data_IF_612348348756
#
_entry.id   IF_612348348756
#
_cell.length_a   1.000
_cell.length_b   1.000
_cell.length_c   1.000
_cell.angle_alpha   90.00
_cell.angle_beta   90.00
_cell.angle_gamma   90.00
#
_symmetry.space_group_name_H-M   'P 1'
#
loop_
_entity.id
_entity.type
_entity.pdbx_description
1 polymer ?
#
# COMPACT_ATOMS: atom_id res chain seq x y z
N UNK A 1 -9.74 9.81 4.90
CA UNK A 1 -8.13 9.61 4.62
C UNK A 1 -6.95 9.45 3.59
N UNK A 2 -6.37 9.32 3.33
CA UNK A 2 -5.59 9.33 2.16
C UNK A 2 -4.53 8.36 2.45
N UNK A 3 -3.88 7.44 1.43
CA UNK A 3 -3.69 6.15 1.89
C UNK A 3 -2.36 6.06 0.45
N UNK A 4 -0.54 6.15 0.57
CA UNK A 4 0.22 5.67 -0.41
C UNK A 4 0.21 4.40 -0.92
N UNK A 5 0.47 4.44 -2.08
CA UNK A 5 0.77 2.87 -2.72
C UNK A 5 1.90 3.08 -3.66
N UNK A 6 2.42 1.54 -2.91
CA UNK A 6 3.67 1.46 -3.72
C UNK A 6 3.79 0.25 -4.65
N UNK A 7 4.50 -0.14 -5.41
CA UNK A 7 4.52 -1.28 -6.21
C UNK A 7 5.80 -1.73 -6.54
N UNK A 8 5.97 -3.00 -6.79
CA UNK A 8 7.25 -3.84 -6.50
C UNK A 8 7.25 -4.24 -8.06
N UNK A 9 8.55 -3.73 -9.02
CA UNK A 9 8.36 -4.37 -10.07
C UNK A 9 8.97 -6.03 -9.85
N UNK A 10 9.84 -6.47 -8.90
CA UNK A 10 9.79 -7.86 -8.91
C UNK A 10 8.23 -8.63 -8.42
N UNK A 11 7.43 -8.06 -8.20
CA UNK A 11 6.60 -8.68 -7.86
C UNK A 11 4.76 -7.86 -8.67
N UNK A 12 5.08 -7.84 -9.77
CA UNK A 12 4.14 -6.83 -10.52
C UNK A 12 2.81 -6.60 -10.50
N UNK A 13 1.97 -7.83 -9.60
CA UNK A 13 0.91 -8.04 -9.64
C UNK A 13 0.21 -7.67 -7.76
N UNK A 14 0.95 -7.08 -7.48
CA UNK A 14 0.95 -6.75 -6.02
C UNK A 14 1.05 -5.12 -5.69
N UNK A 15 0.05 -4.27 -5.21
CA UNK A 15 0.54 -3.02 -4.24
C UNK A 15 0.40 -3.57 -3.13
N UNK A 16 0.78 -2.66 -2.38
CA UNK A 16 1.24 -2.16 -0.82
C UNK A 16 0.83 -0.67 -0.65
N UNK A 17 -0.37 -0.25 0.27
CA UNK A 17 -0.89 0.44 0.49
C UNK A 17 -0.33 1.14 1.97
N UNK A 18 -0.37 1.86 2.16
CA UNK A 18 0.01 2.38 3.54
C UNK A 18 -0.63 3.84 4.13
N UNK A 19 -0.94 4.28 5.12
CA UNK A 19 -1.22 5.51 5.43
C UNK A 19 -0.55 6.52 4.73
N UNK A 20 -1.12 7.46 4.00
CA UNK A 20 -0.25 8.65 3.25
C UNK A 20 0.61 9.12 4.63
N UNK A 21 1.93 9.72 3.95
CA UNK A 21 3.11 9.76 5.10
C UNK A 21 3.77 9.03 5.80
N UNK A 22 3.34 7.59 6.02
CA UNK A 22 3.73 6.85 6.62
C UNK A 22 5.32 6.24 6.21
N UNK A 23 5.23 6.58 4.85
CA UNK A 23 6.42 5.59 4.45
C UNK A 23 6.11 4.08 4.17
N UNK A 24 7.27 3.05 4.39
CA UNK A 24 7.14 1.65 4.15
C UNK A 24 7.34 1.20 5.40
N UNK A 25 7.04 0.51 6.17
CA UNK A 25 7.32 -0.59 7.24
C UNK A 25 8.00 -0.92 7.07
N UNK A 26 8.39 -2.03 8.07
CA UNK A 26 9.81 -2.92 8.00
C UNK A 26 9.60 -4.01 7.18
N UNK A 27 9.78 -3.86 6.31
CA UNK A 27 9.24 -4.94 4.85
C UNK A 27 11.26 -5.41 4.81
N UNK A 28 11.32 -6.74 4.36
CA UNK A 28 13.08 -7.23 3.89
C UNK A 28 13.10 -6.75 2.64
N UNK A 29 12.44 -6.44 1.70
CA UNK A 29 12.38 -5.89 0.75
C UNK A 29 12.37 -4.51 0.52
N UNK A 30 12.21 -3.50 1.22
CA UNK A 30 11.68 -1.98 1.37
C UNK A 30 12.10 -1.30 0.28
N UNK A 31 13.35 -2.05 -0.67
CA UNK A 31 14.03 -1.25 -1.51
C UNK A 31 13.45 -1.43 -2.88
N UNK A 32 12.50 -2.75 -2.87
CA UNK A 32 11.95 -2.63 -4.02
C UNK A 32 11.00 -2.54 -4.55
N UNK A 33 10.23 -1.39 -3.02
CA UNK A 33 9.07 -0.85 -3.33
C UNK A 33 9.17 0.26 -3.73
N UNK A 34 8.80 1.05 -5.16
CA UNK A 34 8.71 2.10 -4.83
C UNK A 34 7.39 2.70 -5.27
N UNK A 35 7.34 4.16 -4.97
CA UNK A 35 5.93 5.33 -4.59
C UNK A 35 5.51 5.12 -5.96
N UNK A 36 4.57 4.87 -5.95
CA UNK A 36 3.32 4.67 -7.81
C UNK A 36 2.58 5.56 -7.48
N UNK A 37 2.29 6.32 -6.04
CA UNK A 37 0.98 7.41 -5.55
C UNK A 37 -0.03 6.87 -4.62
N UNK A 38 -0.95 7.82 -4.86
CA UNK A 38 -1.52 8.40 -3.05
C UNK A 38 -3.68 8.35 -3.63
N UNK A 39 -3.75 7.40 -3.38
CA UNK A 39 -5.24 7.23 -3.47
C UNK A 39 -6.17 7.53 -2.11
N UNK A 40 -7.22 8.19 -2.36
CA UNK A 40 -8.24 8.59 -1.37
C UNK A 40 -9.16 7.10 -1.23
N UNK A 41 -9.40 7.73 0.37
CA UNK A 41 -10.08 5.91 1.29
C UNK A 41 -11.43 5.63 -0.05
N UNK A 42 -12.28 6.27 -0.58
CA UNK A 42 -13.28 6.64 -1.17
C UNK A 42 -12.69 5.52 -2.37
N UNK A 43 -11.52 5.44 -2.91
CA UNK A 43 -11.33 4.81 -4.07
C UNK A 43 -10.63 3.55 -3.46
N UNK A 44 -10.92 3.27 -2.58
CA UNK A 44 -10.36 1.84 -2.24
C UNK A 44 -11.25 0.81 -1.54
N UNK A 45 -11.20 -0.52 -1.60
CA UNK A 45 -11.65 -1.43 -0.55
C UNK A 45 -12.28 -1.43 0.74
N UNK A 46 -13.38 -1.33 0.83
CA UNK A 46 -13.71 -1.20 2.74
C UNK A 46 -12.66 -1.95 3.48
N UNK A 47 -12.18 -3.19 2.74
CA UNK A 47 -11.71 -4.23 3.76
C UNK A 47 -10.62 -3.80 3.75
N UNK A 48 -9.77 -3.32 2.50
CA UNK A 48 -8.09 -2.68 2.84
C UNK A 48 -8.10 -1.83 3.81
N UNK A 49 -8.74 -0.81 3.26
CA UNK A 49 -8.93 -0.06 4.48
C UNK A 49 -8.63 0.06 5.50
N UNK A 50 -9.52 -1.11 6.08
CA UNK A 50 -9.54 -2.07 7.34
C UNK A 50 -8.31 -2.43 7.96
N UNK A 51 -7.52 -3.27 6.83
CA UNK A 51 -6.09 -4.02 7.09
C UNK A 51 -5.06 -2.94 7.34
N UNK A 52 -5.25 -1.79 6.77
CA UNK A 52 -4.34 -0.49 7.06
C UNK A 52 -4.88 0.12 8.23
N UNK A 53 -5.76 -0.05 8.92
CA UNK A 53 -5.85 1.08 10.25
C UNK A 53 -5.51 -0.51 11.09
N UNK A 54 -5.60 -1.26 10.67
CA UNK A 54 -5.38 -2.21 12.03
C UNK A 54 -3.48 -2.45 12.40
N UNK A 55 -3.12 -2.64 10.66
CA UNK A 55 -1.89 -3.40 10.85
C UNK A 55 -0.46 -2.16 10.18
N UNK A 56 -1.23 -1.07 9.89
CA UNK A 56 -0.37 -0.01 9.46
C UNK A 56 -0.09 -0.09 8.00
N UNK A 57 -0.33 -1.20 7.15
CA UNK A 57 -0.44 -1.06 5.69
C UNK A 57 -0.96 -2.44 5.60
N UNK A 58 -1.46 -2.58 3.92
CA UNK A 58 -2.08 -3.91 3.68
C UNK A 58 -1.81 -3.94 1.83
N UNK A 59 -1.40 -5.72 1.46
CA UNK A 59 -1.21 -5.77 0.18
C UNK A 59 -2.55 -6.42 -0.74
N UNK A 60 -2.59 -5.49 -1.90
CA UNK A 60 -3.63 -5.74 -2.82
C UNK A 60 -3.14 -6.46 -4.17
N UNK A 61 -3.91 -7.29 -4.23
CA UNK A 61 -3.40 -7.86 -5.91
C UNK A 61 -4.30 -6.78 -6.52
N UNK A 62 -3.68 -6.66 -7.89
CA UNK A 62 -3.77 -5.53 -8.84
C UNK A 62 -4.12 -6.09 -10.21
N UNK A 63 -4.47 -7.34 -10.47
CA UNK A 63 -4.95 -8.42 -11.23
C UNK A 63 -6.33 -7.53 -11.72
#
# INVERSE_FOLDING_TARGET
MDYDLYINPKKASVGLYVRKGAGLPDLADAKDWVFDGTSGQVNLPPQLVKEIEANGHAFRDMD
#
